data_IF_240810958260
#
_entry.id   IF_240810958260
#
_cell.length_a   1.000
_cell.length_b   1.000
_cell.length_c   1.000
_cell.angle_alpha   90.00
_cell.angle_beta   90.00
_cell.angle_gamma   90.00
#
_symmetry.space_group_name_H-M   'P 1'
#
loop_
_entity.id
_entity.type
_entity.pdbx_description
1 polymer ?
#
# COMPACT_ATOMS: atom_id res chain seq x y z
N UNK A 1 -2.23 10.31 26.28
CA UNK A 1 -1.28 11.38 26.30
C UNK A 1 -0.25 10.91 27.70
N UNK A 2 -0.96 10.81 29.11
CA UNK A 2 -0.07 10.41 30.00
C UNK A 2 0.57 9.12 29.79
N UNK A 3 0.05 8.02 29.40
CA UNK A 3 0.37 6.84 29.20
C UNK A 3 2.16 6.88 27.98
N UNK A 4 1.89 7.57 26.92
CA UNK A 4 3.26 7.46 26.27
C UNK A 4 4.30 8.65 26.98
N UNK A 5 3.78 9.49 27.68
CA UNK A 5 4.81 10.46 28.24
C UNK A 5 5.12 9.78 29.63
N UNK A 6 4.41 8.57 30.40
CA UNK A 6 4.67 7.89 31.70
C UNK A 6 3.86 8.55 32.74
N UNK A 7 3.43 9.52 32.83
CA UNK A 7 2.74 9.47 33.62
C UNK A 7 1.80 8.98 34.64
N UNK A 8 1.20 7.89 33.78
CA UNK A 8 0.08 6.98 34.43
C UNK A 8 1.29 5.58 35.07
N UNK A 9 1.95 5.66 34.82
CA UNK A 9 2.98 4.25 34.81
C UNK A 9 4.12 4.17 35.31
N UNK A 10 5.34 5.91 35.18
CA UNK A 10 6.32 6.05 35.70
C UNK A 10 7.30 6.03 34.62
N UNK A 11 6.31 5.06 33.62
CA UNK A 11 8.04 4.97 31.90
C UNK A 11 7.46 5.37 30.78
N UNK A 12 8.24 6.88 30.63
CA UNK A 12 8.23 6.70 29.36
C UNK A 12 8.33 6.31 28.37
N UNK A 13 7.80 6.33 27.35
CA UNK A 13 7.38 5.31 26.32
C UNK A 13 8.57 5.88 25.10
N UNK A 14 9.67 5.67 25.20
CA UNK A 14 11.05 6.39 24.45
C UNK A 14 11.24 5.53 23.39
N UNK A 15 12.03 6.17 22.51
CA UNK A 15 12.99 4.78 21.42
C UNK A 15 13.64 3.75 22.46
N UNK A 16 14.57 4.12 23.45
CA UNK A 16 15.47 3.50 24.00
C UNK A 16 14.54 2.61 24.95
N UNK A 17 13.61 2.77 25.32
CA UNK A 17 12.72 1.80 26.19
C UNK A 17 12.12 0.77 24.80
N UNK A 18 11.77 1.59 24.18
CA UNK A 18 11.33 -0.06 22.98
C UNK A 18 12.44 -0.16 22.26
N UNK A 19 13.69 -0.37 22.07
CA UNK A 19 14.91 -0.70 22.08
C UNK A 19 14.90 -2.18 22.92
N UNK A 20 14.84 -2.13 24.09
CA UNK A 20 15.05 -3.13 25.05
C UNK A 20 13.93 -3.90 24.84
N UNK A 21 12.86 -4.01 24.28
CA UNK A 21 11.51 -4.70 23.96
C UNK A 21 12.08 -5.53 22.93
N UNK A 22 11.92 -4.46 21.30
CA UNK A 22 12.22 -5.08 20.46
C UNK A 22 13.64 -5.20 19.81
N UNK A 23 14.20 -5.20 20.36
CA UNK A 23 15.53 -5.52 19.86
C UNK A 23 15.88 -4.52 18.95
N UNK A 24 15.32 -3.13 17.99
CA UNK A 24 15.28 -2.30 16.46
C UNK A 24 16.56 -1.58 17.71
N UNK A 25 17.82 -1.00 17.08
CA UNK A 25 18.06 -0.06 17.59
C UNK A 25 17.66 1.57 17.89
N UNK A 26 17.24 2.16 19.01
CA UNK A 26 16.41 3.47 19.44
C UNK A 26 16.57 4.29 18.46
N UNK A 27 17.95 4.49 17.19
CA UNK A 27 18.14 5.18 16.33
C UNK A 27 17.53 5.05 14.93
N UNK A 28 17.61 4.20 14.89
CA UNK A 28 16.39 3.44 13.93
C UNK A 28 15.09 3.76 13.79
N UNK A 29 14.36 3.22 15.33
CA UNK A 29 13.12 3.71 15.68
C UNK A 29 12.68 5.26 15.19
N UNK A 30 13.76 5.94 15.96
CA UNK A 30 13.61 7.35 15.86
C UNK A 30 13.28 7.77 14.45
N UNK A 31 14.50 7.82 13.27
CA UNK A 31 14.09 7.31 12.16
C UNK A 31 13.65 7.53 11.16
N UNK A 32 13.02 6.28 11.15
CA UNK A 32 11.55 5.97 10.87
C UNK A 32 10.23 6.59 10.92
N UNK A 33 10.57 6.85 12.09
CA UNK A 33 9.10 7.49 13.06
C UNK A 33 9.13 8.71 12.39
N UNK A 34 10.58 9.46 12.27
CA UNK A 34 10.37 11.10 11.33
C UNK A 34 10.62 11.02 10.08
N UNK A 35 10.80 9.56 9.66
CA UNK A 35 10.80 9.59 7.86
C UNK A 35 9.48 9.14 7.64
N UNK A 36 8.58 8.57 8.35
CA UNK A 36 7.10 8.52 8.38
C UNK A 36 6.28 9.44 8.32
N UNK A 37 6.75 10.42 9.58
CA UNK A 37 6.14 11.42 10.07
C UNK A 37 6.46 12.63 9.10
N UNK A 38 7.28 12.39 8.23
CA UNK A 38 7.63 13.85 7.42
C UNK A 38 7.53 13.88 5.73
N UNK A 39 7.51 12.56 5.24
CA UNK A 39 7.19 11.83 3.66
C UNK A 39 5.72 12.05 3.56
N UNK A 40 5.01 12.76 3.16
CA UNK A 40 3.91 12.84 2.94
C UNK A 40 3.32 13.13 1.22
N UNK A 41 2.21 12.43 0.25
CA UNK A 41 1.51 11.75 1.56
C UNK A 41 2.37 10.25 1.63
N UNK A 42 1.83 9.67 3.31
CA UNK A 42 3.03 8.35 3.26
C UNK A 42 1.67 6.90 3.73
N UNK A 43 1.95 5.77 3.32
CA UNK A 43 0.67 4.68 3.83
C UNK A 43 1.63 3.63 4.55
N UNK A 44 1.03 2.93 5.59
CA UNK A 44 1.33 2.19 6.40
C UNK A 44 0.38 1.30 6.19
N UNK A 45 1.03 0.26 5.36
CA UNK A 45 0.49 -1.25 4.99
C UNK A 45 1.24 -2.25 5.87
N UNK A 46 -0.53 -2.11 6.62
CA UNK A 46 0.10 -3.43 8.09
C UNK A 46 -0.30 -4.43 7.62
N UNK A 47 0.41 -5.23 8.10
CA UNK A 47 0.23 -7.32 8.03
C UNK A 47 -1.01 -8.14 9.02
N UNK A 48 -1.65 -8.78 8.61
CA UNK A 48 -2.33 -9.88 9.87
C UNK A 48 -1.52 -10.72 11.11
N UNK A 49 -0.05 -10.78 10.62
CA UNK A 49 0.38 -11.34 11.06
C UNK A 49 0.27 -10.81 13.15
N UNK A 50 1.22 -9.85 13.14
CA UNK A 50 0.80 -9.76 15.05
C UNK A 50 -0.82 -9.20 15.43
N UNK A 51 -1.85 -9.08 14.48
CA UNK A 51 -2.87 -9.12 15.42
C UNK A 51 -3.68 -10.91 16.06
N UNK A 52 -2.70 -11.49 15.55
CA UNK A 52 -2.65 -13.12 16.00
C UNK A 52 -2.50 -13.83 16.99
N UNK A 53 -1.58 -12.50 17.97
CA UNK A 53 -1.02 -12.83 19.40
C UNK A 53 -2.26 -12.70 20.36
N UNK A 54 -1.44 -13.11 21.30
CA UNK A 54 -1.92 -12.21 22.69
C UNK A 54 -1.90 -11.02 22.75
N UNK A 55 -2.93 -9.88 22.93
CA UNK A 55 -2.74 -8.28 22.85
C UNK A 55 -2.13 -7.97 21.69
N UNK A 56 -3.07 -8.61 20.60
CA UNK A 56 -2.74 -8.22 19.00
C UNK A 56 -3.59 -7.33 18.59
N UNK A 57 -4.78 -6.97 19.22
CA UNK A 57 -5.69 -5.73 19.19
C UNK A 57 -4.64 -4.34 19.42
N UNK A 58 -3.92 -4.28 20.42
CA UNK A 58 -2.75 -3.38 20.60
C UNK A 58 -2.26 -2.90 19.11
N UNK A 59 -1.82 -3.71 18.39
CA UNK A 59 -0.86 -3.02 17.05
C UNK A 59 -1.84 -3.09 16.38
N UNK A 60 -3.18 -3.00 16.19
CA UNK A 60 -4.31 -2.88 15.53
C UNK A 60 -4.08 -1.35 15.78
N UNK A 61 -4.76 -0.81 16.99
CA UNK A 61 -4.71 0.12 17.44
C UNK A 61 -3.82 0.70 17.42
N UNK A 62 -2.16 0.63 17.77
CA UNK A 62 -1.29 1.49 17.47
C UNK A 62 -0.65 1.89 16.00
N UNK A 63 -1.43 1.34 14.81
CA UNK A 63 -0.87 1.16 13.57
C UNK A 63 -2.14 2.02 13.05
N UNK A 64 -2.99 2.10 13.61
CA UNK A 64 -4.67 3.52 13.19
C UNK A 64 -3.58 4.64 14.29
N UNK A 65 -4.06 4.54 15.01
CA UNK A 65 -3.19 5.73 16.00
C UNK A 65 -2.20 6.36 15.27
N UNK A 66 -1.27 5.65 14.24
CA UNK A 66 -0.11 6.21 13.87
C UNK A 66 -0.31 6.83 12.66
N UNK A 67 -1.10 6.74 11.48
CA UNK A 67 -1.92 6.81 10.67
C UNK A 67 -2.37 8.43 11.11
N UNK A 68 -3.30 8.00 11.75
CA UNK A 68 -4.28 9.51 12.43
C UNK A 68 -3.04 10.65 12.92
N UNK A 69 -2.01 10.65 13.74
CA UNK A 69 -1.54 11.46 14.24
C UNK A 69 -0.73 12.12 13.27
N UNK A 70 -0.40 11.56 12.26
CA UNK A 70 0.46 11.56 11.05
C UNK A 70 0.04 12.00 10.00
N UNK A 71 -1.53 12.30 10.15
CA UNK A 71 -2.70 13.20 9.07
C UNK A 71 -2.98 12.36 7.96
N UNK A 72 -2.45 10.67 7.87
CA UNK A 72 -2.51 10.26 6.77
C UNK A 72 -3.71 9.50 6.28
N UNK A 73 -5.08 9.70 7.14
CA UNK A 73 -6.15 8.95 6.79
C UNK A 73 -7.03 10.11 5.79
N UNK A 74 -7.83 9.48 4.81
CA UNK A 74 -8.69 10.49 3.92
C UNK A 74 -8.02 10.91 2.86
N UNK A 75 -6.31 10.69 2.58
CA UNK A 75 -5.77 11.50 1.76
C UNK A 75 -5.60 10.93 0.80
N UNK A 76 -5.26 11.19 -0.70
CA UNK A 76 -4.77 10.18 -1.54
C UNK A 76 -3.65 9.75 -1.71
N UNK A 77 -2.68 8.81 -1.48
CA UNK A 77 -1.34 8.04 -0.85
C UNK A 77 -1.18 7.71 0.40
N UNK A 78 -2.21 8.34 1.07
CA UNK A 78 -2.39 7.72 2.27
C UNK A 78 -3.00 6.65 3.09
N UNK A 79 -3.71 6.11 3.73
CA UNK A 79 -3.88 5.16 4.05
C UNK A 79 -4.93 5.11 5.43
N UNK A 80 -6.07 4.57 5.85
CA UNK A 80 -7.11 4.96 6.52
C UNK A 80 -7.11 3.84 7.56
N UNK A 81 -6.15 2.92 7.73
CA UNK A 81 -5.98 2.08 8.95
C UNK A 81 -7.01 1.29 9.24
N UNK A 82 -6.85 -0.30 8.62
CA UNK A 82 -8.27 -1.41 9.08
C UNK A 82 -8.86 -1.96 7.40
N UNK A 83 -7.83 -1.39 6.28
CA UNK A 83 -8.04 -2.41 5.29
C UNK A 83 -6.31 -3.01 4.90
N UNK A 84 -5.95 -3.89 5.73
CA UNK A 84 -4.17 -4.49 5.66
C UNK A 84 -4.85 -5.29 4.31
N UNK A 85 -4.19 -4.97 3.54
CA UNK A 85 -3.77 -5.89 2.33
C UNK A 85 -3.13 -7.06 1.85
N UNK A 86 -4.68 -7.66 1.34
CA UNK A 86 -4.51 -9.01 0.57
C UNK A 86 -3.74 -8.68 -0.67
N UNK A 87 -2.50 -8.72 -1.37
CA UNK A 87 -2.18 -8.17 -2.52
C UNK A 87 -3.02 -8.50 -3.66
N UNK A 88 -3.95 -9.23 -3.47
CA UNK A 88 -5.07 -9.74 -4.22
C UNK A 88 -5.87 -8.78 -4.96
N UNK A 89 -6.80 -8.09 -4.02
CA UNK A 89 -8.30 -7.85 -3.92
C UNK A 89 -8.30 -6.31 -4.57
N UNK A 90 -7.11 -5.85 -4.84
CA UNK A 90 -7.13 -4.07 -4.97
C UNK A 90 -6.94 -4.01 -6.78
N UNK A 91 -6.85 -4.83 -7.41
CA UNK A 91 -6.46 -4.35 -8.81
C UNK A 91 -8.31 -3.88 -9.68
N UNK A 92 -9.26 -4.25 -8.56
CA UNK A 92 -10.31 -3.81 -9.04
C UNK A 92 -10.98 -2.39 -8.85
N UNK A 93 -10.28 -1.32 -8.37
CA UNK A 93 -10.79 -0.12 -8.02
C UNK A 93 -10.06 0.59 -8.20
N UNK A 94 -10.12 0.79 -10.08
CA UNK A 94 -9.66 2.11 -11.14
C UNK A 94 -9.53 1.89 -12.24
N UNK A 95 -9.68 0.83 -12.76
CA UNK A 95 -9.97 0.80 -14.41
C UNK A 95 -11.21 0.51 -15.04
N UNK A 96 -11.87 1.72 -14.81
CA UNK A 96 -12.90 1.72 -15.92
C UNK A 96 -12.22 1.48 -17.17
N UNK A 97 -12.18 0.09 -18.00
CA UNK A 97 -12.53 -0.31 -19.27
C UNK A 97 -10.97 -1.39 -19.31
N UNK A 98 -10.91 -2.54 -18.58
CA UNK A 98 -11.30 -3.86 -19.67
C UNK A 98 -10.88 -4.76 -19.20
N UNK A 99 -12.08 -5.51 -18.94
CA UNK A 99 -12.09 -7.24 -18.28
C UNK A 99 -10.74 -7.89 -19.36
N UNK A 100 -9.35 -8.26 -18.73
CA UNK A 100 -8.39 -8.58 -18.73
C UNK A 100 -9.06 -10.23 -18.61
N UNK A 101 -9.25 -10.87 -19.63
CA UNK A 101 -9.85 -12.28 -20.27
C UNK A 101 -8.12 -13.06 -19.71
N UNK A 102 -8.43 -14.36 -19.07
CA UNK A 102 -7.69 -15.23 -18.73
C UNK A 102 -7.10 -15.58 -19.93
N UNK A 103 -5.53 -16.22 -19.67
CA UNK A 103 -4.87 -16.83 -20.45
C UNK A 103 -5.13 -18.15 -21.80
N UNK A 104 -6.32 -18.67 -21.12
CA UNK A 104 -6.55 -19.98 -22.07
C UNK A 104 -7.60 -19.16 -23.49
N UNK A 105 -8.27 -18.07 -23.16
CA UNK A 105 -8.49 -17.04 -24.39
C UNK A 105 -7.81 -16.44 -24.95
N UNK A 106 -6.68 -15.81 -25.02
CA UNK A 106 -6.11 -15.53 -25.50
C UNK A 106 -5.17 -16.40 -26.61
N UNK A 107 -4.94 -17.36 -25.91
CA UNK A 107 -4.49 -18.75 -27.56
C UNK A 107 -5.20 -18.90 -28.32
N UNK A 108 -7.11 -18.80 -27.78
CA UNK A 108 -7.82 -19.30 -29.02
C UNK A 108 -7.99 -18.26 -30.45
N UNK A 109 -7.48 -16.90 -30.09
CA UNK A 109 -7.60 -15.71 -30.27
C UNK A 109 -6.21 -15.67 -31.53
N UNK A 110 -5.12 -15.86 -30.75
CA UNK A 110 -4.04 -16.07 -31.44
C UNK A 110 -3.93 -17.24 -32.70
N UNK A 111 -4.68 -18.05 -32.78
CA UNK A 111 -4.79 -19.34 -33.32
C UNK A 111 -5.93 -19.27 -34.29
N UNK A 112 -6.02 -18.18 -34.46
CA UNK A 112 -7.07 -17.01 -35.69
C UNK A 112 -6.64 -16.87 -36.69
N UNK A 113 -6.91 -17.33 -38.09
CA UNK A 113 -6.43 -17.01 -39.26
C UNK A 113 -6.84 -15.70 -39.62
N UNK A 114 -5.56 -14.78 -39.42
CA UNK A 114 -5.54 -13.39 -39.64
C UNK A 114 -6.35 -12.77 -41.01
N UNK A 115 -7.00 -12.18 -41.40
CA UNK A 115 -8.15 -12.01 -42.41
C UNK A 115 -7.22 -10.90 -43.89
N UNK A 116 -7.09 -11.75 -45.01
CA UNK A 116 -5.82 -10.62 -45.96
C UNK A 116 -5.92 -9.11 -45.71
N UNK A 117 -4.95 -8.53 -46.07
CA UNK A 117 -4.91 -6.90 -46.16
C UNK A 117 -5.32 -6.89 -47.28
N UNK A 118 -6.56 -5.65 -47.73
CA UNK A 118 -6.56 -5.25 -49.01
C UNK A 118 -5.61 -4.42 -49.67
N UNK A 119 -4.48 -4.98 -50.43
CA UNK A 119 -3.92 -4.50 -51.19
C UNK A 119 -4.60 -3.33 -52.31
N UNK A 120 -4.09 -2.15 -51.84
CA UNK A 120 -3.66 -0.97 -52.66
C UNK A 120 -4.92 -0.06 -53.27
N UNK A 121 -5.06 1.05 -52.10
CA UNK A 121 -5.74 2.24 -53.08
C UNK A 121 -4.74 3.32 -52.07
N UNK A 122 -3.98 3.64 -52.95
CA UNK A 122 -2.83 4.45 -52.23
C UNK A 122 -1.45 5.24 -53.21
N UNK A 123 -2.29 5.61 -54.45
CA UNK A 123 -0.76 6.78 -55.01
C UNK A 123 -1.92 7.63 -56.50
N UNK A 124 -2.51 8.31 -55.91
CA UNK A 124 -2.95 9.43 -56.96
C UNK A 124 -2.56 10.25 -56.30
N UNK A 125 -1.52 11.04 -56.60
CA UNK A 125 -1.17 12.42 -56.17
C UNK A 125 0.82 12.71 -56.42
N UNK A 126 1.46 12.58 -57.71
CA UNK A 126 2.30 13.67 -57.69
C UNK A 126 2.83 13.37 -59.15
N UNK A 127 2.93 13.91 -59.70
CA UNK A 127 3.81 14.73 -61.24
C UNK A 127 3.43 13.50 -62.48
N UNK A 128 2.97 14.45 -63.24
CA UNK A 128 2.68 14.16 -64.68
C UNK A 128 2.07 12.89 -65.44
#
# INVERSE_FOLDING_TARGET
>A
KDYVLGHEDGRPKTPSWAEEITTVPAEIITKLAWEYAKNKPAALIAGWGPARTTFGEQYSRAANVLCAITGNIGINGGYASGFMRAYYSRESGGSVGKKKEGPIKQIAEKDKPKKPRPQGVLVALHAL
#
